data_IF_100821238282
#
_entry.id   IF_100821238282
#
_cell.length_a   1.000
_cell.length_b   1.000
_cell.length_c   1.000
_cell.angle_alpha   90.00
_cell.angle_beta   90.00
_cell.angle_gamma   90.00
#
_symmetry.space_group_name_H-M   'P 1'
#
loop_
_entity.id
_entity.type
_entity.pdbx_description
1 polymer ?
#
# COMPACT_ATOMS: atom_id res chain seq x y z
N UNK A 1 -28.87 8.56 5.77
CA UNK A 1 -27.95 7.44 6.81
C UNK A 1 -27.06 7.06 5.68
N UNK A 2 -27.87 6.39 4.59
CA UNK A 2 -26.95 5.35 4.01
C UNK A 2 -25.94 6.29 3.01
N UNK A 3 -25.80 7.49 2.96
CA UNK A 3 -24.27 8.22 2.17
C UNK A 3 -23.21 7.47 3.51
N UNK A 4 -23.04 7.85 4.59
CA UNK A 4 -21.75 7.56 5.70
C UNK A 4 -21.94 5.92 6.11
N UNK A 5 -22.83 5.03 5.86
CA UNK A 5 -22.31 3.77 5.72
C UNK A 5 -21.66 3.27 4.10
N UNK A 6 -22.02 3.83 3.08
CA UNK A 6 -21.46 3.31 1.93
C UNK A 6 -19.55 3.86 2.18
N UNK A 7 -19.94 5.46 2.51
CA UNK A 7 -18.08 5.98 2.69
C UNK A 7 -17.34 5.48 3.58
N UNK A 8 -18.21 4.34 4.90
CA UNK A 8 -17.31 3.39 6.00
C UNK A 8 -16.91 2.10 5.19
N UNK A 9 -17.87 1.68 4.23
CA UNK A 9 -17.66 0.35 3.58
C UNK A 9 -16.69 0.82 2.41
N UNK A 10 -16.20 1.69 2.00
CA UNK A 10 -15.67 2.23 1.16
C UNK A 10 -14.54 1.98 1.26
N UNK A 11 -14.16 2.55 2.70
CA UNK A 11 -12.46 2.67 3.16
C UNK A 11 -12.51 1.42 4.05
N UNK A 12 -13.18 0.79 4.13
CA UNK A 12 -13.13 -0.80 4.53
C UNK A 12 -12.39 -1.83 3.80
N UNK A 13 -12.91 -1.49 2.59
CA UNK A 13 -12.61 -2.44 1.52
C UNK A 13 -11.03 -1.67 0.98
N UNK A 14 -10.99 -0.56 1.08
CA UNK A 14 -9.84 -0.06 0.28
C UNK A 14 -8.65 -0.43 1.64
N UNK A 15 -8.83 -0.49 3.00
CA UNK A 15 -7.72 -1.21 3.90
C UNK A 15 -7.68 -2.52 3.40
N UNK A 16 -8.66 -3.85 3.19
CA UNK A 16 -8.59 -4.73 2.85
C UNK A 16 -7.86 -4.98 1.51
N UNK A 17 -8.12 -3.99 0.39
CA UNK A 17 -6.83 -4.40 -0.57
C UNK A 17 -5.68 -3.93 -0.31
N UNK A 18 -5.50 -3.27 0.39
CA UNK A 18 -3.93 -2.31 0.98
C UNK A 18 -3.40 -4.19 1.37
N UNK A 19 -4.16 -4.65 2.82
CA UNK A 19 -3.47 -5.89 3.29
C UNK A 19 -3.35 -7.44 2.16
N UNK A 20 -4.32 -7.47 1.41
CA UNK A 20 -4.17 -8.41 0.55
C UNK A 20 -3.68 -8.13 -0.90
N UNK A 21 -2.88 -7.06 -0.78
CA UNK A 21 -2.22 -6.88 -2.35
C UNK A 21 -1.55 -7.81 -2.62
N UNK A 22 -0.99 -8.28 -3.64
CA UNK A 22 -0.36 -9.03 -4.48
C UNK A 22 1.10 -8.23 -4.59
N UNK A 23 1.80 -8.78 -3.81
CA UNK A 23 3.12 -8.49 -2.95
C UNK A 23 3.96 -9.33 -3.09
N UNK A 24 5.04 -9.40 -3.92
CA UNK A 24 6.24 -10.59 -4.02
C UNK A 24 6.40 -11.20 -3.15
N UNK A 25 6.67 -12.32 -2.59
CA UNK A 25 6.96 -13.44 -1.49
C UNK A 25 8.59 -12.60 -1.49
N UNK A 26 9.18 -12.31 0.13
CA UNK A 26 10.26 -11.76 0.47
C UNK A 26 11.46 -11.31 -0.50
N UNK A 27 12.32 -10.72 -0.20
CA UNK A 27 13.50 -10.64 -1.00
C UNK A 27 14.70 -12.05 -0.38
N UNK A 28 15.17 -12.59 -1.43
CA UNK A 28 16.54 -12.80 -1.22
C UNK A 28 17.47 -11.68 -0.27
N UNK A 29 18.23 -12.08 0.50
CA UNK A 29 18.92 -11.16 1.12
C UNK A 29 20.08 -10.88 0.58
N UNK A 30 20.23 -10.73 -0.09
CA UNK A 30 21.29 -10.06 -1.26
C UNK A 30 21.30 -8.94 -1.56
N UNK A 31 21.63 -8.00 -1.65
CA UNK A 31 21.48 -6.83 -1.86
C UNK A 31 20.39 -6.59 -3.30
N UNK A 32 20.65 -7.23 -4.12
CA UNK A 32 19.65 -7.17 -5.35
C UNK A 32 18.57 -7.62 -5.25
N UNK A 33 18.40 -8.51 -4.64
CA UNK A 33 17.10 -9.16 -4.09
C UNK A 33 16.53 -7.88 -2.95
N UNK A 34 17.11 -7.22 -2.59
CA UNK A 34 16.11 -6.40 -1.03
C UNK A 34 15.67 -5.12 -1.74
N UNK A 35 16.86 -4.70 -3.50
CA UNK A 35 16.68 -3.79 -4.01
C UNK A 35 15.13 -3.77 -5.22
N UNK A 36 15.33 -4.85 -5.36
CA UNK A 36 13.92 -5.67 -6.40
C UNK A 36 12.69 -5.69 -5.35
N UNK A 37 12.85 -6.23 -4.25
CA UNK A 37 11.20 -6.40 -3.54
C UNK A 37 10.99 -4.53 -2.75
N UNK A 38 11.96 -3.92 -2.44
CA UNK A 38 11.48 -2.43 -2.73
C UNK A 38 10.67 -1.56 -3.90
N UNK A 39 11.56 -2.09 -5.27
CA UNK A 39 11.01 -1.65 -6.12
C UNK A 39 8.95 -2.32 -6.39
N UNK A 40 9.16 -3.50 -6.01
CA UNK A 40 7.99 -4.22 -6.12
C UNK A 40 6.92 -4.13 -5.41
N UNK A 41 7.49 -3.39 -3.73
CA UNK A 41 6.46 -2.52 -2.91
C UNK A 41 5.86 -1.66 -3.39
N UNK A 42 7.16 -0.25 -3.97
CA UNK A 42 6.57 0.37 -4.27
C UNK A 42 5.43 0.61 -5.81
N UNK A 43 6.02 -0.56 -7.11
CA UNK A 43 5.01 -1.05 -7.84
C UNK A 43 3.56 -1.69 -7.69
N UNK A 44 3.81 -2.51 -6.60
CA UNK A 44 2.26 -2.92 -6.60
C UNK A 44 1.58 -2.22 -5.79
N UNK A 45 2.02 -1.15 -4.71
CA UNK A 45 1.26 -0.04 -4.26
C UNK A 45 -0.11 0.51 -5.26
N UNK A 46 1.03 1.38 -6.03
CA UNK A 46 0.97 2.17 -7.23
C UNK A 46 -0.34 1.43 -8.15
N UNK A 47 -0.05 0.15 -8.30
CA UNK A 47 -1.24 -0.70 -8.92
C UNK A 47 -2.62 -0.98 -8.39
N UNK A 48 -2.57 -1.23 -6.81
CA UNK A 48 -3.51 -1.11 -6.21
C UNK A 48 -4.03 0.11 -5.92
N UNK A 49 -3.58 1.71 -5.53
CA UNK A 49 -3.44 2.75 -5.01
C UNK A 49 -5.20 3.29 -6.62
N UNK A 50 -4.06 3.00 -8.01
CA UNK A 50 -4.76 3.18 -9.41
C UNK A 50 -6.12 2.85 -9.37
N UNK A 51 -6.00 1.20 -8.79
CA UNK A 51 -7.15 0.46 -9.30
C UNK A 51 -8.57 0.76 -8.57
N UNK A 52 -8.57 1.12 -7.23
CA UNK A 52 -9.31 1.71 -6.38
C UNK A 52 -9.78 3.22 -6.73
N UNK A 53 -8.76 4.15 -6.80
CA UNK A 53 -9.20 4.94 -7.26
C UNK A 53 -9.75 5.64 -8.49
N UNK A 54 -9.37 4.36 -9.59
CA UNK A 54 -10.39 4.66 -10.91
C UNK A 54 -11.93 4.56 -10.55
N UNK A 55 -12.23 4.10 -9.46
CA UNK A 55 -14.22 4.24 -9.30
C UNK A 55 -14.16 5.73 -8.03
N UNK A 56 -13.72 6.23 -8.02
CA UNK A 56 -14.23 7.21 -7.05
C UNK A 56 -13.93 8.62 -7.74
N UNK A 57 -14.40 9.37 -7.87
CA UNK A 57 -14.63 10.86 -8.14
C UNK A 57 -14.57 12.00 -6.99
N UNK A 58 -14.87 11.91 -5.84
CA UNK A 58 -14.83 12.88 -4.29
C UNK A 58 -13.80 12.42 -3.94
N UNK A 59 -12.87 14.14 -4.12
CA UNK A 59 -12.05 14.34 -4.12
C UNK A 59 -11.01 14.26 -2.31
N UNK A 60 -12.40 14.06 -1.80
CA UNK A 60 -12.50 13.68 0.13
C UNK A 60 -12.01 12.61 0.72
N UNK A 61 -12.82 11.89 -0.52
CA UNK A 61 -13.24 10.57 -0.11
C UNK A 61 -11.96 9.55 -1.22
N UNK A 62 -11.68 10.07 -2.16
CA UNK A 62 -10.26 9.69 -2.55
C UNK A 62 -9.12 9.89 -1.83
N UNK A 63 -8.88 10.97 -1.44
CA UNK A 63 -7.75 10.95 -0.08
C UNK A 63 -7.60 10.23 1.18
N UNK A 64 -9.35 10.00 1.70
CA UNK A 64 -9.50 8.99 2.58
C UNK A 64 -9.06 7.44 2.49
N UNK A 65 -9.60 7.40 0.91
CA UNK A 65 -9.33 5.86 0.39
C UNK A 65 -7.88 5.40 0.23
N UNK A 66 -7.02 6.65 -0.17
CA UNK A 66 -5.50 6.25 -0.33
C UNK A 66 -4.91 6.21 0.98
N UNK A 67 -4.91 6.98 1.61
CA UNK A 67 -4.60 6.72 3.67
C UNK A 67 -5.38 5.11 3.68
N UNK A 68 -6.65 4.83 3.65
CA UNK A 68 -6.59 3.24 4.13
C UNK A 68 -6.37 2.59 3.46
N UNK A 69 -5.57 2.37 2.12
CA UNK A 69 -4.90 1.51 1.00
C UNK A 69 -3.56 1.74 2.11
N UNK A 70 -2.75 2.56 2.03
CA UNK A 70 -1.66 2.88 2.78
C UNK A 70 -1.31 2.39 4.36
N UNK A 71 -2.67 2.40 5.08
CA UNK A 71 -2.11 1.53 6.36
C UNK A 71 -2.37 -0.08 6.11
N UNK A 72 -3.54 -0.36 5.24
CA UNK A 72 -3.10 -2.09 4.88
C UNK A 72 -2.08 -2.37 4.36
N UNK A 73 -1.49 -1.70 3.41
CA UNK A 73 -0.57 -1.79 2.88
C UNK A 73 0.92 -2.18 4.04
N UNK A 74 0.95 -0.89 5.03
CA UNK A 74 1.64 -1.41 5.86
C UNK A 74 1.69 -2.34 6.65
N UNK A 75 0.03 -2.60 6.84
CA UNK A 75 -0.05 -4.16 7.57
C UNK A 75 0.74 -5.15 6.53
N UNK A 76 0.56 -5.33 5.64
CA UNK A 76 1.00 -6.31 4.44
C UNK A 76 2.81 -6.44 4.66
N UNK A 77 2.83 -5.55 4.82
CA UNK A 77 4.82 -5.14 4.88
C UNK A 77 5.56 -5.90 6.29
N UNK A 78 4.62 -5.34 7.23
CA UNK A 78 4.79 -6.20 8.72
C UNK A 78 4.15 -7.43 8.93
N UNK A 79 3.15 -8.20 7.92
CA UNK A 79 3.20 -9.45 8.63
C UNK A 79 3.82 -10.54 7.86
N UNK A 80 4.64 -9.89 6.93
CA UNK A 80 5.82 -10.68 6.02
C UNK A 80 6.80 -10.98 7.27
N UNK A 81 6.93 -10.20 8.41
CA UNK A 81 8.01 -10.43 9.78
C UNK A 81 8.18 -11.78 10.07
N UNK A 82 7.31 -12.80 9.76
CA UNK A 82 8.21 -14.19 10.04
C UNK A 82 9.48 -14.93 9.17
N UNK A 83 9.58 -13.95 8.35
CA UNK A 83 10.58 -14.31 8.04
C UNK A 83 12.13 -13.21 8.38
N UNK A 84 13.43 -13.80 8.17
CA UNK A 84 14.20 -13.23 8.73
C UNK A 84 14.98 -11.46 7.86
N UNK A 85 14.25 -10.99 7.76
CA UNK A 85 14.52 -9.27 6.86
C UNK A 85 15.23 -8.49 7.65
N UNK A 86 16.71 -7.91 7.34
CA UNK A 86 16.84 -6.72 8.10
C UNK A 86 15.72 -5.65 8.15
N UNK A 87 15.60 -4.88 8.93
CA UNK A 87 14.54 -3.73 9.91
C UNK A 87 15.05 -2.85 9.07
N UNK A 88 16.23 -2.32 8.42
CA UNK A 88 16.91 -1.56 7.80
C UNK A 88 16.02 -1.74 5.92
N UNK A 89 15.65 -2.74 5.57
CA UNK A 89 15.40 -3.10 4.74
C UNK A 89 13.76 -2.62 4.67
N UNK A 90 12.57 -2.71 5.55
CA UNK A 90 11.53 -2.84 5.86
C UNK A 90 11.46 -1.19 6.12
N UNK A 91 12.24 -0.71 6.77
CA UNK A 91 12.54 0.99 6.74
C UNK A 91 12.30 1.56 5.32
N UNK A 92 13.48 1.38 4.61
CA UNK A 92 13.06 1.68 3.20
C UNK A 92 12.27 1.15 2.44
N UNK A 93 11.46 0.18 2.54
CA UNK A 93 10.08 -0.70 2.09
C UNK A 93 9.04 0.41 2.62
N UNK A 94 9.01 0.69 3.22
CA UNK A 94 8.34 2.03 3.91
C UNK A 94 8.32 3.32 3.21
N UNK A 95 9.43 3.84 3.32
CA UNK A 95 10.08 5.11 2.65
C UNK A 95 9.95 4.78 0.72
N UNK A 96 9.73 3.81 0.20
CA UNK A 96 9.81 3.53 -1.08
C UNK A 96 7.53 3.44 -1.44
N UNK A 97 7.58 3.12 -0.62
CA UNK A 97 5.64 3.29 -0.35
C UNK A 97 5.14 4.68 -0.14
N UNK A 98 6.31 5.23 0.88
CA UNK A 98 5.42 6.48 1.76
C UNK A 98 5.77 7.72 0.10
N UNK A 99 6.94 7.39 -0.61
CA UNK A 99 7.51 8.45 -2.11
C UNK A 99 6.01 8.11 -3.06
N UNK A 100 5.75 7.01 -3.21
CA UNK A 100 4.46 6.31 -4.39
C UNK A 100 3.45 7.40 -4.06
N UNK A 101 2.78 6.72 -2.60
CA UNK A 101 2.12 8.04 -1.91
C UNK A 101 1.80 9.64 -1.97
N UNK A 102 2.65 10.00 -1.48
CA UNK A 102 2.72 11.67 -1.94
C UNK A 102 3.12 11.58 -3.30
N UNK A 103 3.45 10.73 -4.18
CA UNK A 103 3.15 11.31 -5.44
C UNK A 103 1.78 11.09 -6.27
N UNK A 104 0.78 10.75 -5.65
CA UNK A 104 -0.51 10.12 -5.79
C UNK A 104 -1.30 11.30 -5.65
N UNK A 105 -0.74 11.55 -4.60
CA UNK A 105 -1.70 13.17 -3.93
C UNK A 105 -1.02 14.52 -4.73
N UNK A 106 -0.44 14.71 -5.38
CA UNK A 106 0.53 15.41 -6.08
C UNK A 106 0.37 15.77 -7.10
N UNK A 107 -0.58 14.49 -7.80
CA UNK A 107 -1.03 14.05 -9.28
C UNK A 107 -2.68 14.69 -9.47
#
# INVERSE_FOLDING_TARGET
MENSSRKQETLSEAKHRGRSALLDPLPDLTHHGVERWKENVKEYFRAECHDILSEEEDPELRARVLEAMKEGFSELIEEQHDVPIPDSAVDEAHAAKEHAFRKLHTS
#
